data_IF_453004838706
#
_entry.id   IF_453004838706
#
_cell.length_a   1.000
_cell.length_b   1.000
_cell.length_c   1.000
_cell.angle_alpha   90.00
_cell.angle_beta   90.00
_cell.angle_gamma   90.00
#
_symmetry.space_group_name_H-M   'P 1'
#
loop_
_entity.id
_entity.type
_entity.pdbx_description
1 polymer ?
#
# COMPACT_ATOMS: atom_id res chain seq x y z
N UNK A 1 -4.09 -2.74 -13.71
CA UNK A 1 -2.83 -2.40 -12.81
C UNK A 1 -3.30 -3.49 -11.38
N UNK A 2 -2.14 -3.93 -11.06
CA UNK A 2 -2.13 -4.97 -9.63
C UNK A 2 -1.20 -4.54 -8.95
N UNK A 3 -1.80 -4.66 -7.99
CA UNK A 3 -1.18 -3.92 -6.65
C UNK A 3 -0.64 -4.86 -5.45
N UNK A 4 -0.13 -5.49 -5.00
CA UNK A 4 0.55 -5.81 -3.59
C UNK A 4 0.69 -4.89 -2.15
N UNK A 5 -0.03 -5.85 -1.76
CA UNK A 5 1.01 -4.85 -0.58
C UNK A 5 1.03 -5.91 0.99
N UNK A 6 1.76 -5.59 1.58
CA UNK A 6 2.55 -6.37 2.75
C UNK A 6 2.52 -5.30 4.01
N UNK A 7 2.27 -5.25 5.03
CA UNK A 7 2.53 -4.86 6.10
C UNK A 7 2.83 -5.56 7.12
N UNK A 8 3.95 -5.23 7.90
CA UNK A 8 4.74 -5.58 8.86
C UNK A 8 4.49 -4.62 9.76
N UNK A 9 3.29 -5.02 10.96
CA UNK A 9 3.11 -4.28 12.21
C UNK A 9 3.76 -4.50 13.65
N UNK A 10 3.89 -2.99 14.02
CA UNK A 10 5.10 -3.56 15.14
C UNK A 10 4.50 -4.35 16.18
N UNK A 11 3.94 -5.11 16.29
CA UNK A 11 3.35 -6.06 17.41
C UNK A 11 3.89 -7.53 16.77
N UNK A 12 4.69 -7.57 15.34
CA UNK A 12 5.21 -8.47 14.58
C UNK A 12 3.93 -9.73 13.18
N UNK A 13 3.05 -8.96 13.46
CA UNK A 13 2.02 -9.75 12.30
C UNK A 13 2.22 -8.99 11.19
N UNK A 14 2.21 -9.94 10.37
CA UNK A 14 2.41 -9.81 8.88
C UNK A 14 0.99 -10.09 7.44
N UNK A 15 1.06 -9.16 7.45
CA UNK A 15 -0.29 -9.12 6.25
C UNK A 15 -0.19 -9.19 5.18
N UNK A 16 -0.26 -9.76 4.60
CA UNK A 16 0.09 -9.60 2.57
C UNK A 16 -0.99 -9.92 1.95
N UNK A 17 -1.34 -9.28 0.78
CA UNK A 17 -2.40 -9.87 -0.46
C UNK A 17 -1.98 -8.83 -1.52
N UNK A 18 -2.62 -9.08 -2.40
CA UNK A 18 -2.62 -8.86 -3.72
C UNK A 18 -3.94 -8.77 -4.02
N UNK A 19 -4.29 -7.90 -5.31
CA UNK A 19 -5.78 -7.26 -5.60
C UNK A 19 -5.37 -6.48 -7.09
N UNK A 20 -6.15 -6.69 -8.09
CA UNK A 20 -6.48 -5.41 -9.12
C UNK A 20 -7.38 -4.38 -8.93
N UNK A 21 -6.43 -3.48 -9.46
CA UNK A 21 -6.76 -1.68 -9.34
C UNK A 21 -8.45 -2.13 -9.87
N UNK A 22 -9.25 -2.67 -10.94
CA UNK A 22 -10.14 -2.78 -11.15
C UNK A 22 -11.46 -4.00 -10.19
N UNK A 23 -10.96 -4.78 -9.49
CA UNK A 23 -11.30 -4.83 -8.60
C UNK A 23 -12.23 -4.52 -6.98
N UNK A 24 -10.66 -3.09 -6.71
CA UNK A 24 -11.42 -2.09 -5.79
C UNK A 24 -12.29 -1.48 -6.15
N UNK A 25 -13.48 -1.24 -4.82
CA UNK A 25 -14.11 -0.20 -5.13
C UNK A 25 -14.27 1.15 -5.89
N UNK A 26 -15.64 1.64 -6.83
CA UNK A 26 -14.96 2.61 -7.62
C UNK A 26 -14.01 3.87 -6.40
N UNK A 27 -14.60 4.02 -5.80
CA UNK A 27 -14.11 5.54 -5.02
C UNK A 27 -12.66 4.79 -4.60
N UNK A 28 -12.62 4.05 -3.87
CA UNK A 28 -10.62 3.42 -3.64
C UNK A 28 -9.88 3.97 -4.86
N UNK A 29 -10.65 3.23 -6.05
CA UNK A 29 -9.56 2.70 -7.20
C UNK A 29 -9.33 3.93 -7.88
N UNK A 30 -10.67 5.23 -7.77
CA UNK A 30 -10.28 6.90 -8.09
C UNK A 30 -8.98 7.07 -6.93
N UNK A 31 -9.10 7.56 -5.78
CA UNK A 31 -8.07 7.71 -5.03
C UNK A 31 -6.91 7.38 -5.08
N UNK A 32 -6.55 5.36 -5.12
CA UNK A 32 -5.40 4.89 -5.99
C UNK A 32 -4.52 5.52 -7.10
N UNK A 33 -5.86 5.99 -8.12
CA UNK A 33 -4.85 6.81 -9.77
C UNK A 33 -4.51 7.96 -9.26
N UNK A 34 -5.41 8.51 -8.25
CA UNK A 34 -4.93 10.67 -8.34
C UNK A 34 -3.50 10.29 -7.01
N UNK A 35 -3.73 9.96 -6.17
CA UNK A 35 -2.93 9.85 -4.97
C UNK A 35 -1.38 8.36 -5.58
N UNK A 36 -1.41 7.79 -5.56
CA UNK A 36 -0.52 6.29 -6.18
C UNK A 36 0.34 7.16 -7.53
N UNK A 37 0.66 8.39 -7.47
CA UNK A 37 1.36 8.81 -8.56
C UNK A 37 3.10 8.40 -8.48
N UNK A 38 3.53 8.28 -9.05
CA UNK A 38 5.20 7.68 -8.82
C UNK A 38 6.00 9.39 -8.07
N UNK A 39 5.53 10.28 -8.23
CA UNK A 39 6.06 11.56 -7.72
C UNK A 39 5.47 11.31 -5.68
N UNK A 40 4.21 11.04 -5.72
CA UNK A 40 3.79 11.15 -4.40
C UNK A 40 4.18 9.78 -3.81
N UNK A 41 4.12 8.54 -4.18
CA UNK A 41 4.78 7.51 -3.62
C UNK A 41 6.70 7.32 -3.30
N UNK A 42 7.18 8.20 -4.22
CA UNK A 42 8.56 8.42 -4.04
C UNK A 42 8.75 9.37 -3.17
N UNK A 43 7.92 10.22 -2.75
CA UNK A 43 8.20 11.40 -1.73
C UNK A 43 7.68 10.66 -0.12
N UNK A 44 6.65 10.15 -0.33
CA UNK A 44 5.76 9.12 0.96
C UNK A 44 6.99 7.97 1.00
N UNK A 45 7.43 7.46 0.32
CA UNK A 45 9.09 5.95 0.45
C UNK A 45 10.26 6.87 1.09
N UNK A 46 10.27 8.30 0.60
CA UNK A 46 11.71 9.17 0.90
C UNK A 46 11.46 9.48 2.33
N UNK A 47 10.44 9.45 3.12
CA UNK A 47 10.49 9.92 4.54
C UNK A 47 11.02 8.88 5.56
N UNK A 48 11.77 9.48 5.99
CA UNK A 48 12.62 8.55 7.36
C UNK A 48 11.94 8.08 8.05
N UNK A 49 11.59 6.68 8.70
CA UNK A 49 11.24 6.51 10.09
C UNK A 49 11.91 6.94 10.76
N UNK A 50 11.23 7.24 11.75
CA UNK A 50 11.37 8.32 12.89
C UNK A 50 12.01 7.70 13.95
N UNK A 51 12.93 7.30 14.16
CA UNK A 51 14.00 6.43 14.82
C UNK A 51 13.46 6.06 16.67
N UNK A 52 12.62 6.85 16.83
CA UNK A 52 12.25 7.14 18.14
C UNK A 52 10.50 6.36 18.55
N UNK A 53 10.12 5.75 16.71
CA UNK A 53 9.01 5.28 16.66
C UNK A 53 9.12 3.68 16.77
N UNK A 54 9.33 2.68 17.78
CA UNK A 54 9.96 1.64 18.30
C UNK A 54 8.83 0.64 17.71
N UNK A 55 7.28 1.07 17.35
CA UNK A 55 6.22 -0.09 17.04
C UNK A 55 5.46 0.66 15.80
N UNK A 56 6.55 1.22 14.84
CA UNK A 56 6.41 1.38 13.48
C UNK A 56 5.53 0.39 12.82
N UNK A 57 4.65 0.52 11.62
CA UNK A 57 4.00 -0.51 11.10
C UNK A 57 4.98 -0.21 9.85
N UNK A 58 5.58 -1.09 9.42
CA UNK A 58 6.23 -1.29 8.17
C UNK A 58 4.99 -1.83 6.66
N UNK A 59 5.16 -0.60 5.73
CA UNK A 59 4.26 -0.91 4.69
C UNK A 59 5.11 -1.06 3.53
N UNK A 60 5.20 -2.52 1.97
CA UNK A 60 5.45 -2.48 1.31
C UNK A 60 4.70 -3.13 0.32
N UNK A 61 4.41 -1.48 -0.78
CA UNK A 61 3.37 -2.14 -1.67
C UNK A 61 4.15 -2.17 -3.27
N UNK A 62 4.06 -2.99 -3.67
CA UNK A 62 4.46 -3.17 -5.54
C UNK A 62 3.21 -3.44 -6.13
N UNK A 63 3.85 -2.31 -7.46
CA UNK A 63 3.04 -1.46 -8.23
C UNK A 63 3.02 -2.66 -9.68
N UNK A 64 2.45 -3.48 -10.19
CA UNK A 64 2.32 -3.90 -11.01
C UNK A 64 1.81 -3.59 -12.43
N UNK A 65 2.29 -2.72 -13.27
CA UNK A 65 2.15 -2.09 -14.65
C UNK A 65 1.22 -3.32 -15.56
N UNK A 66 0.21 -2.90 -16.04
CA UNK A 66 -0.26 -3.69 -16.78
C UNK A 66 0.56 -4.05 -18.46
N UNK A 67 1.44 -2.68 -18.41
CA UNK A 67 2.49 -2.78 -19.93
C UNK A 67 3.30 -3.88 -19.29
N UNK A 68 3.73 -4.87 -19.98
CA UNK A 68 4.24 -6.02 -20.01
C UNK A 68 6.34 -5.71 -19.77
N UNK A 69 6.46 -4.44 -20.68
CA UNK A 69 7.55 -3.83 -20.39
C UNK A 69 7.96 -2.72 -19.72
N UNK A 70 7.34 -2.71 -18.77
CA UNK A 70 7.39 -1.89 -17.62
C UNK A 70 7.81 -2.85 -16.48
N UNK A 71 8.31 -2.30 -15.49
CA UNK A 71 9.04 -3.07 -14.49
C UNK A 71 8.57 -3.00 -13.36
N UNK A 72 7.92 -3.94 -12.56
CA UNK A 72 6.79 -3.70 -11.01
C UNK A 72 7.92 -2.27 -10.65
N UNK A 73 6.84 -1.57 -9.91
CA UNK A 73 7.39 -0.79 -8.88
C UNK A 73 7.72 -1.03 -7.56
N UNK A 74 8.43 -1.32 -6.75
CA UNK A 74 8.31 -1.06 -5.23
C UNK A 74 8.62 0.10 -4.50
N UNK A 75 7.36 0.26 -3.47
CA UNK A 75 7.92 1.45 -2.03
C UNK A 75 7.72 0.61 -0.92
N UNK A 76 8.70 1.03 -0.34
CA UNK A 76 8.54 0.72 1.62
C UNK A 76 8.35 2.40 2.21
N UNK A 77 7.54 2.21 2.89
CA UNK A 77 6.52 2.97 3.60
C UNK A 77 7.23 2.86 5.08
N UNK A 78 7.08 3.88 6.13
CA UNK A 78 6.95 3.38 7.56
C UNK A 78 5.67 4.71 8.10
N UNK A 79 4.93 3.87 8.68
CA UNK A 79 3.85 4.55 10.05
C UNK A 79 4.87 5.89 10.38
N UNK A 80 4.66 7.29 9.54
CA UNK A 80 5.44 8.50 10.01
C UNK A 80 4.50 9.15 9.65
N UNK A 81 4.33 10.62 10.58
CA UNK A 81 3.05 11.48 10.42
C UNK A 81 3.38 12.44 8.95
N UNK A 82 4.07 12.31 8.68
CA UNK A 82 3.92 13.07 7.31
C UNK A 82 3.45 12.13 5.68
N UNK A 83 3.17 11.48 5.80
CA UNK A 83 2.36 10.41 4.78
C UNK A 83 1.06 10.14 5.16
N UNK A 84 0.24 10.74 6.07
CA UNK A 84 -1.11 10.08 5.89
C UNK A 84 -1.84 9.81 5.31
N UNK A 85 -1.99 10.21 4.05
CA UNK A 85 -2.75 10.26 2.71
C UNK A 85 -2.49 8.81 2.11
N UNK A 86 -1.52 8.43 2.01
CA UNK A 86 -0.89 7.32 1.51
C UNK A 86 -1.21 6.15 2.12
N UNK A 87 -0.74 6.51 3.22
CA UNK A 87 -0.95 5.33 4.25
C UNK A 87 -2.35 4.61 4.85
N UNK A 88 -3.43 5.76 4.69
CA UNK A 88 -4.62 5.21 4.55
C UNK A 88 -5.17 4.75 3.29
N UNK A 89 -4.85 5.36 2.34
CA UNK A 89 -5.31 4.31 1.18
C UNK A 89 -4.80 2.93 1.30
N UNK A 90 -3.44 3.22 1.64
CA UNK A 90 -2.98 1.27 1.70
C UNK A 90 -3.48 0.45 2.85
N UNK A 91 -4.09 1.30 3.85
CA UNK A 91 -4.58 0.82 5.00
C UNK A 91 -6.20 0.23 4.17
N UNK A 92 -7.03 0.63 3.52
CA UNK A 92 -8.47 0.86 2.81
C UNK A 92 -8.12 -0.24 1.74
N UNK A 93 -7.03 -0.48 1.19
CA UNK A 93 -6.84 -1.77 -0.01
C UNK A 93 -6.03 -2.78 1.16
N UNK A 94 -5.76 -2.94 2.31
CA UNK A 94 -5.35 -4.18 3.31
C UNK A 94 -6.84 -4.50 3.50
N UNK A 95 -7.30 -3.68 3.92
CA UNK A 95 -9.07 -4.22 4.68
C UNK A 95 -9.45 -4.84 3.33
N UNK A 96 -9.77 -4.21 2.48
CA UNK A 96 -10.36 -4.92 0.86
C UNK A 96 -10.44 -5.78 0.71
N UNK A 97 -8.60 -6.41 0.82
CA UNK A 97 -8.02 -7.64 0.21
C UNK A 97 -8.52 -8.62 1.49
N UNK A 98 -8.33 -8.57 2.97
CA UNK A 98 -9.04 -9.11 3.62
C UNK A 98 -10.13 -9.64 4.01
N UNK A 99 -11.07 -8.42 3.66
CA UNK A 99 -12.38 -8.71 3.64
C UNK A 99 -13.05 -9.00 2.35
N UNK A 100 -12.26 -9.50 0.88
CA UNK A 100 -11.89 -10.42 0.04
C UNK A 100 -11.54 -11.72 0.58
N UNK A 101 -10.81 -11.61 1.08
CA UNK A 101 -10.28 -13.21 2.14
C UNK A 101 -11.64 -13.93 2.60
N UNK A 102 -11.82 -13.36 3.57
CA UNK A 102 -13.15 -13.67 4.79
C UNK A 102 -14.58 -13.90 3.94
N UNK A 103 -14.84 -13.50 2.99
CA UNK A 103 -16.07 -13.78 1.76
C UNK A 103 -16.01 -14.85 1.29
N UNK A 104 -14.87 -15.71 0.90
CA UNK A 104 -14.55 -16.64 0.48
C UNK A 104 -14.91 -18.29 1.00
N UNK A 105 -15.42 -17.88 2.14
CA UNK A 105 -15.38 -19.11 3.37
C UNK A 105 -16.59 -19.94 3.48
#
# INVERSE_FOLDING_TARGET
MKISLRILTGQGITLRGQIDLMDLPEDLAHQVQTTFTPENLSAAAAAQPNPQMVDASEYELVIYPDDPNLTPQQYSFVDADDNFEVLEILDDIMHEIVRRKKGRS
#
